data_IF_754268769206
#
_entry.id   IF_754268769206
#
_cell.length_a   1.000
_cell.length_b   1.000
_cell.length_c   1.000
_cell.angle_alpha   90.00
_cell.angle_beta   90.00
_cell.angle_gamma   90.00
#
_symmetry.space_group_name_H-M   'P 1'
#
loop_
_entity.id
_entity.type
_entity.pdbx_description
1 polymer ?
#
# COMPACT_ATOMS: atom_id res chain seq x y z
N UNK A 1 -41.56 2.32 -35.82
CA UNK A 1 -42.37 3.08 -34.19
C UNK A 1 -42.66 2.42 -33.11
N UNK A 2 -41.74 2.19 -32.14
CA UNK A 2 -40.94 3.04 -31.36
C UNK A 2 -41.81 3.16 -29.62
N UNK A 3 -41.07 1.78 -29.44
CA UNK A 3 -40.90 2.07 -27.52
C UNK A 3 -40.11 1.39 -26.89
N UNK A 4 -38.72 1.87 -26.95
CA UNK A 4 -38.21 1.48 -25.81
C UNK A 4 -38.42 1.69 -24.57
N UNK A 5 -38.36 0.40 -23.52
CA UNK A 5 -38.29 0.58 -22.59
C UNK A 5 -37.44 0.99 -21.99
N UNK A 6 -36.98 2.03 -20.75
CA UNK A 6 -35.81 2.09 -20.63
C UNK A 6 -36.19 1.76 -18.76
N UNK A 7 -35.31 0.91 -18.78
CA UNK A 7 -35.46 -0.11 -17.43
C UNK A 7 -35.03 1.40 -16.49
N UNK A 8 -35.67 1.02 -15.74
CA UNK A 8 -34.73 3.05 -14.42
C UNK A 8 -33.88 1.73 -13.59
N UNK A 9 -32.73 1.99 -14.00
CA UNK A 9 -31.28 1.24 -13.00
C UNK A 9 -31.13 1.98 -11.87
N UNK A 10 -31.81 2.53 -11.43
CA UNK A 10 -32.35 3.05 -9.91
C UNK A 10 -31.81 2.14 -8.83
N UNK A 11 -30.95 1.96 -8.32
CA UNK A 11 -30.28 0.64 -6.53
C UNK A 11 -31.10 1.84 -5.86
N UNK A 12 -32.20 1.10 -5.69
CA UNK A 12 -32.91 1.38 -3.90
C UNK A 12 -32.32 0.86 -3.14
N UNK A 13 -31.34 1.75 -2.47
CA UNK A 13 -30.91 1.53 -1.05
C UNK A 13 -32.34 1.85 -0.09
N UNK A 14 -32.55 0.43 0.44
CA UNK A 14 -33.80 0.29 1.00
C UNK A 14 -35.03 -0.33 0.42
N UNK A 15 -35.16 -2.02 0.00
CA UNK A 15 -36.23 -2.36 0.26
C UNK A 15 -37.02 -2.09 1.11
N UNK A 16 -38.55 -2.20 0.67
CA UNK A 16 -39.79 -1.61 0.84
C UNK A 16 -40.26 -2.49 2.85
N UNK A 17 -38.56 -2.81 3.48
CA UNK A 17 -39.55 -3.42 4.43
C UNK A 17 -39.69 -2.56 5.92
N UNK A 18 -40.40 -2.46 6.71
CA UNK A 18 -40.22 -2.07 7.89
C UNK A 18 -38.86 -1.62 8.21
N UNK A 19 -38.96 0.03 9.19
CA UNK A 19 -37.52 -0.06 9.33
C UNK A 19 -37.55 -1.21 10.75
N UNK A 20 -36.59 -1.64 10.94
CA UNK A 20 -35.87 -2.39 11.93
C UNK A 20 -35.34 -1.84 12.84
N UNK A 21 -35.43 -1.30 13.97
CA UNK A 21 -34.99 -0.60 14.98
C UNK A 21 -33.71 -1.33 14.81
N UNK A 22 -32.22 -0.77 14.88
CA UNK A 22 -30.73 -0.90 15.29
C UNK A 22 -30.91 -1.47 16.70
N UNK A 23 -30.84 -2.68 17.08
CA UNK A 23 -30.70 -3.69 17.90
C UNK A 23 -28.94 -3.36 18.19
N UNK A 24 -28.43 -3.77 19.92
CA UNK A 24 -27.43 -4.25 20.16
C UNK A 24 -26.41 -5.51 19.58
N UNK A 25 -27.64 -6.36 19.25
CA UNK A 25 -27.46 -7.37 18.67
C UNK A 25 -26.85 -7.89 17.01
N UNK A 26 -26.98 -6.46 16.47
CA UNK A 26 -26.87 -5.87 14.88
C UNK A 26 -24.96 -4.96 15.09
N UNK A 27 -24.67 -5.24 16.26
CA UNK A 27 -23.27 -4.69 16.34
C UNK A 27 -22.16 -5.62 15.96
N UNK A 28 -21.22 -5.07 15.30
CA UNK A 28 -20.04 -6.28 14.81
C UNK A 28 -19.89 -6.70 16.39
N UNK A 29 -19.50 -7.54 16.45
CA UNK A 29 -18.95 -8.83 17.10
C UNK A 29 -17.83 -9.19 17.28
N UNK A 30 -16.89 -8.95 17.98
CA UNK A 30 -15.23 -9.02 17.23
C UNK A 30 -15.03 -10.70 17.10
N UNK A 31 -14.72 -11.09 15.49
CA UNK A 31 -14.80 -12.34 15.39
C UNK A 31 -13.17 -13.03 15.59
N UNK A 32 -12.76 -14.01 15.93
CA UNK A 32 -11.69 -14.79 16.27
C UNK A 32 -10.84 -14.04 16.94
N UNK A 33 -9.22 -14.28 16.97
CA UNK A 33 -8.09 -13.65 17.79
C UNK A 33 -7.77 -12.75 17.28
N UNK A 34 -7.78 -11.42 17.88
CA UNK A 34 -7.10 -10.38 17.75
C UNK A 34 -5.57 -10.26 17.53
N UNK A 35 -4.57 -11.26 17.98
CA UNK A 35 -2.97 -11.73 17.81
C UNK A 35 -3.03 -11.96 16.29
N UNK A 36 -4.10 -12.72 16.00
CA UNK A 36 -3.77 -13.54 14.29
C UNK A 36 -3.83 -12.25 13.13
N UNK A 37 -5.22 -11.42 13.43
CA UNK A 37 -5.20 -10.18 12.72
C UNK A 37 -3.88 -9.31 12.88
N UNK A 38 -3.41 -9.31 13.95
CA UNK A 38 -2.50 -8.53 14.33
C UNK A 38 -1.00 -8.92 13.78
N UNK A 39 -0.86 -10.41 13.77
CA UNK A 39 0.50 -10.83 13.19
C UNK A 39 0.29 -11.00 11.42
N UNK A 40 -0.70 -11.22 10.83
CA UNK A 40 -1.23 -11.07 9.64
C UNK A 40 -0.50 -9.48 8.57
N UNK A 41 -1.08 -8.79 9.45
CA UNK A 41 -0.98 -7.22 9.26
C UNK A 41 0.24 -6.81 9.42
N UNK A 42 1.18 -7.09 10.56
CA UNK A 42 2.66 -7.31 10.82
C UNK A 42 3.94 -7.86 9.47
N UNK A 43 2.98 -9.06 8.90
CA UNK A 43 4.02 -9.71 8.11
C UNK A 43 4.10 -8.90 7.00
N UNK A 44 2.44 -8.21 6.33
CA UNK A 44 2.58 -7.90 5.57
C UNK A 44 3.18 -6.31 5.39
N UNK A 45 3.15 -5.05 6.38
CA UNK A 45 4.50 -4.28 6.90
C UNK A 45 5.58 -4.87 6.82
N UNK A 46 6.34 -5.96 7.43
CA UNK A 46 7.50 -6.11 7.38
C UNK A 46 8.15 -6.68 6.03
N UNK A 47 7.30 -7.13 5.20
CA UNK A 47 7.27 -7.44 3.69
C UNK A 47 7.60 -5.91 2.92
N UNK A 48 6.65 -4.96 3.16
CA UNK A 48 6.58 -4.01 2.70
C UNK A 48 8.25 -3.04 3.01
N UNK A 49 8.83 -3.63 4.24
CA UNK A 49 9.58 -2.82 4.32
C UNK A 49 11.11 -3.65 4.17
N UNK A 50 10.97 -4.61 3.76
CA UNK A 50 11.87 -5.39 3.66
C UNK A 50 12.26 -4.69 2.17
N UNK A 51 11.13 -4.65 1.17
CA UNK A 51 11.32 -4.71 0.14
C UNK A 51 11.41 -2.88 -0.17
N UNK A 52 11.15 -1.98 0.17
CA UNK A 52 11.91 -1.13 0.61
C UNK A 52 13.20 -0.80 0.82
N UNK A 53 13.94 -1.05 1.99
CA UNK A 53 14.97 -1.03 1.85
C UNK A 53 15.69 -1.97 0.65
N UNK A 54 15.40 -3.23 0.47
CA UNK A 54 16.16 -3.70 -0.82
C UNK A 54 16.11 -2.92 -2.07
N UNK A 55 14.84 -2.33 -2.15
CA UNK A 55 14.59 -0.79 -3.30
C UNK A 55 15.76 -0.26 -3.33
N UNK A 56 16.09 0.66 -2.12
CA UNK A 56 16.14 1.96 -2.11
C UNK A 56 17.44 1.25 -2.03
N UNK A 57 18.32 0.44 -1.31
CA UNK A 57 19.72 -0.01 -1.73
C UNK A 57 20.31 -0.14 -2.91
N UNK A 58 19.71 -1.04 -3.41
CA UNK A 58 19.78 -1.33 -5.17
C UNK A 58 20.12 0.06 -5.85
N UNK A 59 19.29 0.78 -5.48
CA UNK A 59 19.00 2.51 -6.13
C UNK A 59 20.36 3.14 -5.82
N UNK A 60 20.88 3.21 -4.78
CA UNK A 60 21.65 4.43 -4.08
C UNK A 60 23.25 3.02 -4.89
N UNK A 61 23.42 2.01 -4.73
CA UNK A 61 24.71 1.32 -4.79
C UNK A 61 24.64 0.86 -6.80
N UNK A 62 23.81 1.12 -7.72
CA UNK A 62 23.60 1.45 -8.69
C UNK A 62 23.95 2.85 -9.27
N UNK A 63 23.61 4.34 -8.18
CA UNK A 63 23.83 5.35 -8.28
C UNK A 63 25.58 5.44 -8.47
N UNK A 64 25.75 4.87 -7.29
CA UNK A 64 26.91 5.16 -7.10
C UNK A 64 27.97 4.39 -7.82
N UNK A 65 27.60 3.34 -8.64
CA UNK A 65 28.62 2.61 -9.54
C UNK A 65 28.22 3.34 -11.03
N UNK A 66 27.27 4.15 -11.22
CA UNK A 66 27.40 4.94 -12.42
C UNK A 66 27.66 6.42 -12.63
N UNK A 67 28.08 6.44 -11.43
CA UNK A 67 28.89 7.67 -10.81
C UNK A 67 27.56 8.91 -11.18
N UNK A 68 26.39 8.69 -10.92
CA UNK A 68 25.43 9.54 -10.97
C UNK A 68 25.51 10.20 -9.77
N UNK A 69 25.97 9.61 -8.52
CA UNK A 69 26.17 10.07 -7.02
C UNK A 69 27.50 10.18 -7.02
N UNK A 70 28.78 11.14 -6.43
CA UNK A 70 29.70 10.89 -6.11
C UNK A 70 30.12 11.25 -4.85
N UNK A 71 30.40 11.03 -4.02
CA UNK A 71 30.51 11.08 -2.31
C UNK A 71 31.78 11.47 -1.99
N UNK A 72 32.60 12.09 -3.05
CA UNK A 72 33.70 12.85 -2.71
C UNK A 72 34.39 12.62 -1.40
N UNK A 73 34.58 11.58 -0.46
CA UNK A 73 35.07 11.40 0.11
C UNK A 73 36.29 11.53 0.40
N UNK A 74 37.03 11.20 -0.41
CA UNK A 74 38.58 11.51 -0.63
C UNK A 74 39.41 12.08 -1.61
N UNK A 75 40.01 13.18 -1.71
CA UNK A 75 40.41 14.21 -3.17
C UNK A 75 41.03 12.83 -4.19
N UNK A 76 41.11 13.19 -5.44
CA UNK A 76 40.73 12.21 -6.30
C UNK A 76 42.44 12.53 -6.43
N UNK A 77 43.05 11.27 -5.90
CA UNK A 77 44.46 11.16 -6.29
C UNK A 77 44.95 11.29 -8.20
N UNK A 78 44.42 10.57 -8.36
CA UNK A 78 44.70 10.56 -9.66
C UNK A 78 44.91 11.61 -10.83
N UNK A 79 43.90 12.94 -10.26
CA UNK A 79 43.98 13.93 -10.64
C UNK A 79 45.07 14.72 -10.51
N UNK A 80 45.49 14.63 -8.88
CA UNK A 80 46.41 15.87 -8.47
C UNK A 80 48.10 15.49 -9.32
N UNK A 81 48.13 14.63 -10.17
CA UNK A 81 49.77 14.22 -10.47
C UNK A 81 50.36 14.34 -9.44
N UNK A 82 50.34 13.40 -8.64
CA UNK A 82 51.56 13.13 -7.53
C UNK A 82 52.03 11.81 -7.60
N UNK A 83 53.05 12.15 -7.87
CA UNK A 83 54.18 10.90 -8.03
C UNK A 83 54.11 9.85 -7.43
#
# INVERSE_FOLDING_TARGET
MGLLTVRPLVRRYGGGEAYKPITMNDLPVPKGSWQEAYNAKQKNYNTMLMLGVATFGGTLFAAYQSGLVVLNTTPDLKKMNIK
#
